data_IF_323038124234
#
_entry.id   IF_323038124234
#
_cell.length_a   1.000
_cell.length_b   1.000
_cell.length_c   1.000
_cell.angle_alpha   90.00
_cell.angle_beta   90.00
_cell.angle_gamma   90.00
#
_symmetry.space_group_name_H-M   'P 1'
#
loop_
_entity.id
_entity.type
_entity.pdbx_description
1 polymer ?
#
# COMPACT_ATOMS: atom_id res chain seq x y z
N UNK A 1 7.29 0.59 -4.04
CA UNK A 1 7.26 0.95 -2.71
C UNK A 1 8.21 0.65 -1.13
N UNK A 2 9.19 0.00 -1.67
CA UNK A 2 10.13 -0.17 -0.45
C UNK A 2 11.49 0.57 -0.01
N UNK A 3 11.24 2.02 -0.25
CA UNK A 3 12.13 2.75 -0.51
C UNK A 3 12.08 3.67 1.34
N UNK A 4 11.14 3.41 2.10
CA UNK A 4 10.93 4.03 3.50
C UNK A 4 11.42 3.25 4.57
N UNK A 5 11.73 2.09 4.61
CA UNK A 5 11.99 1.09 5.28
C UNK A 5 13.30 1.65 6.00
N UNK A 6 14.33 2.10 4.92
CA UNK A 6 15.84 2.54 6.14
C UNK A 6 15.27 3.47 6.88
N UNK A 7 14.54 4.58 6.91
CA UNK A 7 13.70 5.47 7.56
C UNK A 7 13.95 4.65 8.88
N UNK A 8 13.22 3.85 9.12
CA UNK A 8 12.81 2.63 10.44
C UNK A 8 13.95 2.46 10.94
N UNK A 9 14.81 1.70 9.89
CA UNK A 9 15.58 0.67 10.38
C UNK A 9 16.75 0.96 10.81
N UNK A 10 17.42 2.45 10.98
CA UNK A 10 19.13 2.90 11.18
C UNK A 10 18.96 3.80 12.66
N UNK A 11 17.62 3.94 13.12
CA UNK A 11 17.42 5.39 14.18
C UNK A 11 18.62 6.12 14.46
N UNK A 12 18.79 6.38 13.24
CA UNK A 12 19.87 7.66 13.36
C UNK A 12 19.44 8.69 14.51
N UNK A 13 20.21 9.92 15.18
CA UNK A 13 19.28 11.12 15.39
C UNK A 13 18.40 11.41 14.67
N UNK A 14 17.97 11.40 13.77
CA UNK A 14 16.56 12.24 13.05
C UNK A 14 15.39 11.15 13.07
N UNK A 15 15.66 9.67 13.89
CA UNK A 15 14.52 8.68 14.31
C UNK A 15 13.33 9.24 14.88
N UNK A 16 13.46 9.75 15.85
CA UNK A 16 11.90 10.33 17.00
C UNK A 16 11.83 11.60 15.61
N UNK A 17 12.80 12.47 14.98
CA UNK A 17 11.25 13.18 14.04
C UNK A 17 10.94 12.64 12.86
N UNK A 18 11.50 11.57 12.28
CA UNK A 18 10.46 10.68 11.58
C UNK A 18 9.73 9.80 11.82
N UNK A 19 9.86 9.27 13.03
CA UNK A 19 8.65 8.77 13.88
C UNK A 19 7.32 9.47 14.10
N UNK A 20 7.64 10.74 14.59
CA UNK A 20 6.32 11.77 15.22
C UNK A 20 5.80 12.28 13.80
N UNK A 21 6.87 12.69 12.45
CA UNK A 21 6.10 12.88 11.41
C UNK A 21 5.89 11.93 10.89
N UNK A 22 5.98 10.20 10.73
CA UNK A 22 5.06 9.27 10.58
C UNK A 22 3.17 9.29 11.43
N UNK A 23 3.51 9.64 12.68
CA UNK A 23 2.56 9.13 13.63
C UNK A 23 1.50 10.36 13.02
N UNK A 24 1.98 11.72 13.17
CA UNK A 24 1.34 13.15 12.57
C UNK A 24 0.65 12.59 11.57
N UNK A 25 1.19 12.05 10.34
CA UNK A 25 0.46 11.94 9.24
C UNK A 25 -0.17 10.85 9.01
N UNK A 26 -0.19 9.99 9.58
CA UNK A 26 -1.04 8.27 9.87
C UNK A 26 -2.19 9.08 10.59
N UNK A 27 -2.62 9.95 11.35
CA UNK A 27 -3.55 10.79 11.91
C UNK A 27 -4.47 11.60 11.39
N UNK A 28 -3.63 11.77 10.57
CA UNK A 28 -4.11 12.93 9.18
C UNK A 28 -4.65 11.96 8.49
N UNK A 29 -4.28 11.36 7.93
CA UNK A 29 -5.79 10.18 7.18
C UNK A 29 -6.04 9.50 7.13
N UNK A 30 -6.10 8.99 8.66
CA UNK A 30 -6.96 7.77 9.02
C UNK A 30 -8.75 8.40 9.09
N UNK A 31 -9.42 9.51 9.07
CA UNK A 31 -10.86 9.40 8.63
C UNK A 31 -10.79 9.31 6.82
N UNK A 32 -9.80 9.41 6.19
CA UNK A 32 -10.10 9.34 4.43
C UNK A 32 -9.81 8.04 4.46
N UNK A 33 -9.01 7.04 5.11
CA UNK A 33 -8.46 5.26 5.38
C UNK A 33 -10.00 4.48 5.64
N UNK A 34 -10.57 5.39 7.08
CA UNK A 34 -11.89 4.88 7.71
C UNK A 34 -12.96 4.76 6.70
N UNK A 35 -13.13 6.12 5.67
CA UNK A 35 -14.25 6.33 4.67
C UNK A 35 -13.89 5.39 3.51
N UNK A 36 -13.22 5.01 3.28
CA UNK A 36 -12.47 4.15 2.05
C UNK A 36 -12.84 2.68 2.24
N UNK A 37 -12.02 2.44 3.54
CA UNK A 37 -12.33 0.76 4.15
C UNK A 37 -13.93 0.57 4.53
N UNK A 38 -14.87 1.47 4.60
CA UNK A 38 -15.95 1.62 4.88
C UNK A 38 -16.91 1.16 3.20
N UNK A 39 -16.44 2.39 2.78
CA UNK A 39 -17.08 2.39 1.11
C UNK A 39 -17.01 0.87 0.34
N UNK A 40 -15.73 0.80 0.20
CA UNK A 40 -15.29 -0.88 -0.84
C UNK A 40 -14.95 -2.15 0.38
N UNK A 41 -15.78 -1.93 2.31
CA UNK A 41 -15.87 -2.77 2.66
C UNK A 41 -14.48 -3.97 2.46
N UNK A 42 -13.39 -3.21 3.04
CA UNK A 42 -12.04 -3.43 3.02
C UNK A 42 -11.81 -3.58 4.93
N UNK A 43 -10.97 -3.89 5.27
CA UNK A 43 -10.72 -4.01 6.66
C UNK A 43 -9.56 -2.81 6.44
N UNK A 44 -9.86 -1.82 7.50
CA UNK A 44 -9.34 -0.58 7.70
C UNK A 44 -7.85 -0.96 8.29
N UNK A 45 -7.61 -1.79 9.30
CA UNK A 45 -6.29 -1.98 9.44
C UNK A 45 -5.07 -2.58 8.71
N UNK A 46 -5.89 -3.22 7.40
CA UNK A 46 -5.00 -4.12 6.21
C UNK A 46 -4.79 -2.27 5.37
N UNK A 47 -5.43 -1.35 5.50
CA UNK A 47 -5.64 -0.39 4.39
C UNK A 47 -4.19 0.03 5.04
N UNK A 48 -4.22 0.60 6.51
CA UNK A 48 -3.19 1.46 7.26
C UNK A 48 -1.32 0.75 6.78
N UNK A 49 -1.62 -0.76 6.98
CA UNK A 49 -0.69 -1.75 6.57
C UNK A 49 -0.03 -1.52 5.50
N UNK A 50 -0.75 -1.42 4.20
CA UNK A 50 -0.53 -1.03 3.15
C UNK A 50 -0.02 0.40 3.30
N UNK A 51 -0.74 1.07 3.61
CA UNK A 51 -0.20 2.50 3.06
C UNK A 51 1.05 2.90 3.67
N UNK A 52 1.70 2.46 4.94
CA UNK A 52 2.59 2.49 5.98
C UNK A 52 3.64 1.69 5.30
N UNK A 53 3.13 0.72 4.75
CA UNK A 53 4.31 0.04 3.61
C UNK A 53 5.14 0.77 2.17
N UNK A 54 4.07 1.50 1.83
CA UNK A 54 4.07 2.12 0.61
C UNK A 54 4.32 3.52 0.98
N UNK A 55 4.41 4.29 1.67
CA UNK A 55 4.55 5.60 1.72
C UNK A 55 5.04 5.87 2.88
N UNK A 56 4.61 5.18 4.31
CA UNK A 56 4.98 6.43 5.36
C UNK A 56 4.37 7.20 5.57
N UNK A 57 2.56 7.51 5.08
CA UNK A 57 1.48 7.87 4.81
C UNK A 57 2.28 9.28 4.56
N UNK A 58 3.39 9.21 3.46
CA UNK A 58 3.50 10.51 2.52
C UNK A 58 2.80 10.69 1.16
N UNK A 59 2.04 11.87 1.31
CA UNK A 59 0.90 12.14 -0.18
C UNK A 59 2.13 12.53 -1.44
N UNK A 60 3.06 12.29 -1.05
CA UNK A 60 3.91 13.22 -2.10
C UNK A 60 5.19 12.09 -2.81
N UNK A 61 5.14 11.33 -1.82
CA UNK A 61 5.81 10.19 -2.28
C UNK A 61 6.42 9.66 -3.23
N UNK A 62 7.42 9.56 -4.35
CA UNK A 62 7.81 9.57 -5.25
C UNK A 62 8.57 8.04 -5.47
N UNK A 63 8.47 6.77 -5.91
CA UNK A 63 9.28 5.33 -6.27
C UNK A 63 10.12 5.86 -7.18
N UNK A 64 11.09 4.64 -7.37
CA UNK A 64 12.11 5.33 -8.45
C UNK A 64 11.33 4.47 -9.54
N UNK A 65 10.08 3.39 -9.42
CA UNK A 65 9.72 3.00 -10.65
C UNK A 65 8.53 3.38 -10.95
N UNK A 66 8.37 4.50 -10.25
CA UNK A 66 6.69 5.74 -10.78
C UNK A 66 5.85 5.88 -10.06
N UNK A 67 5.78 5.05 -8.80
CA UNK A 67 4.51 4.79 -8.06
C UNK A 67 4.81 6.17 -7.21
N UNK A 68 3.38 6.88 -7.45
CA UNK A 68 3.37 8.02 -6.53
C UNK A 68 1.77 7.91 -5.82
N UNK A 69 2.28 8.51 -3.91
CA UNK A 69 1.39 8.99 -3.37
C UNK A 69 1.19 7.97 -2.00
N UNK A 70 0.11 7.69 -1.45
CA UNK A 70 -0.09 7.40 -0.34
C UNK A 70 -0.33 5.60 -0.61
N UNK A 71 -0.34 5.40 -1.98
CA UNK A 71 -0.78 3.97 -1.95
C UNK A 71 -0.26 3.40 -3.09
N UNK A 72 1.01 4.33 -3.06
CA UNK A 72 1.71 4.86 -4.60
C UNK A 72 1.46 3.52 -5.86
N UNK A 73 0.64 4.23 -6.26
CA UNK A 73 -0.06 4.16 -7.74
C UNK A 73 0.76 3.76 -8.76
N UNK A 74 0.64 3.35 -9.95
CA UNK A 74 1.28 2.92 -11.05
C UNK A 74 0.48 4.15 -11.65
N UNK A 75 1.33 4.45 -12.53
CA UNK A 75 0.04 5.31 -14.04
C UNK A 75 -0.98 4.55 -14.74
N UNK A 76 -0.89 3.28 -14.97
CA UNK A 76 -1.63 2.19 -15.21
C UNK A 76 -3.10 1.99 -14.33
N UNK A 77 -2.69 2.16 -13.35
CA UNK A 77 -3.52 1.66 -12.02
C UNK A 77 -4.14 2.97 -11.54
N UNK A 78 -4.00 3.71 -11.92
CA UNK A 78 -4.71 4.98 -11.15
C UNK A 78 -5.30 5.72 -12.47
N UNK A 79 -5.22 5.45 -13.79
CA UNK A 79 -5.85 5.50 -14.79
C UNK A 79 -7.02 4.43 -14.87
N UNK A 80 -7.03 3.28 -14.59
CA UNK A 80 -8.10 1.96 -14.46
C UNK A 80 -9.10 2.34 -13.21
N UNK A 81 -8.48 3.02 -12.19
CA UNK A 81 -9.27 3.73 -11.90
C UNK A 81 -10.05 4.79 -10.80
N UNK A 82 -9.67 5.72 -12.31
CA UNK A 82 -10.36 7.27 -12.13
C UNK A 82 -9.62 8.21 -11.30
N UNK A 83 -8.15 8.17 -11.03
CA UNK A 83 -7.48 8.70 -10.37
C UNK A 83 -6.67 9.53 -11.19
N UNK A 84 -7.25 11.01 -11.33
CA UNK A 84 -6.49 12.03 -12.04
C UNK A 84 -5.32 12.64 -11.36
N UNK A 85 -5.51 12.81 -10.43
CA UNK A 85 -4.10 13.56 -9.53
C UNK A 85 -3.67 12.06 -8.14
N UNK A 86 -2.54 11.86 -8.09
CA UNK A 86 -1.81 10.73 -7.50
C UNK A 86 -1.65 10.73 -6.40
N UNK A 87 -0.76 12.49 -6.32
CA UNK A 87 -0.83 13.34 -5.33
C UNK A 87 -1.97 13.70 -4.25
N UNK A 88 -3.04 13.60 -4.68
CA UNK A 88 -4.30 13.58 -3.92
C UNK A 88 -4.40 12.54 -3.33
N UNK A 89 -4.49 12.94 -1.71
CA UNK A 89 -4.89 12.06 -1.23
C UNK A 89 -6.46 11.13 -0.93
N UNK A 90 -7.45 12.04 -1.30
CA UNK A 90 -8.74 11.14 -1.32
C UNK A 90 -8.48 10.48 -2.48
N UNK A 91 -8.39 11.04 -3.52
CA UNK A 91 -8.23 10.36 -5.02
C UNK A 91 -7.20 9.27 -5.06
N UNK A 92 -6.09 9.28 -4.21
CA UNK A 92 -5.00 8.09 -3.86
C UNK A 92 -5.61 6.97 -3.56
N UNK A 93 -6.30 7.11 -2.19
CA UNK A 93 -6.87 6.13 -1.64
C UNK A 93 -7.82 5.34 -1.82
N UNK A 94 -8.85 6.06 -2.49
CA UNK A 94 -10.20 5.53 -2.96
C UNK A 94 -9.76 4.58 -4.37
N UNK A 95 -8.77 5.05 -5.03
CA UNK A 95 -8.80 4.24 -6.46
C UNK A 95 -7.73 3.19 -6.10
N UNK A 96 -6.59 2.79 -4.66
CA UNK A 96 -5.72 1.95 -4.18
C UNK A 96 -6.67 0.62 -3.72
N UNK A 97 -7.47 1.59 -2.71
CA UNK A 97 -8.49 0.47 -1.71
C UNK A 97 -9.70 -0.50 -3.07
N UNK A 98 -9.82 0.55 -3.90
CA UNK A 98 -10.73 -0.18 -4.71
C UNK A 98 -10.16 -1.46 -6.00
N UNK A 99 -8.70 -1.15 -6.17
CA UNK A 99 -8.00 -2.06 -6.64
C UNK A 99 -7.45 -2.97 -5.62
N UNK A 100 -7.35 -2.68 -4.42
CA UNK A 100 -7.89 -4.01 -3.14
C UNK A 100 -8.77 -4.88 -3.36
N UNK A 101 -9.70 -4.36 -3.58
CA UNK A 101 -10.98 -4.94 -3.76
C UNK A 101 -11.36 -5.60 -4.80
N UNK A 102 -10.99 -5.05 -5.86
CA UNK A 102 -11.18 -5.90 -7.04
C UNK A 102 -9.89 -7.09 -6.78
N UNK A 103 -8.65 -7.20 -6.26
CA UNK A 103 -8.36 -8.49 -6.34
C UNK A 103 -8.59 -9.19 -4.89
N UNK A 104 -9.28 -8.92 -4.37
CA UNK A 104 -10.05 -9.69 -2.81
C UNK A 104 -11.25 -10.82 -4.21
N UNK A 105 -11.56 -10.07 -4.81
CA UNK A 105 -12.28 -10.48 -5.56
C UNK A 105 -11.84 -11.79 -6.99
N UNK A 106 -10.84 -11.31 -7.41
CA UNK A 106 -9.98 -11.76 -8.46
C UNK A 106 -9.79 -13.46 -7.73
N UNK A 107 -9.17 -13.41 -6.58
CA UNK A 107 -8.49 -14.11 -5.35
C UNK A 107 -9.34 -14.91 -4.64
N UNK A 108 -9.80 -14.86 -4.48
CA UNK A 108 -11.21 -15.55 -3.52
C UNK A 108 -10.75 -15.52 -2.05
N UNK A 109 -10.44 -13.95 -2.06
CA UNK A 109 -9.96 -13.64 -0.69
C UNK A 109 -8.77 -13.99 0.14
N UNK A 110 -8.00 -14.62 -0.33
CA UNK A 110 -6.90 -15.18 -0.19
C UNK A 110 -5.73 -14.05 0.03
N UNK A 111 -5.34 -12.99 1.33
CA UNK A 111 -4.65 -12.16 1.17
C UNK A 111 -3.36 -11.89 0.98
N UNK A 112 -2.40 -13.27 1.18
CA UNK A 112 -1.41 -13.17 0.65
C UNK A 112 -1.16 -13.32 -1.22
N UNK A 113 -2.04 -13.59 -2.01
CA UNK A 113 -2.47 -13.42 -3.68
C UNK A 113 -2.72 -12.29 -2.91
N UNK A 114 -3.67 -11.80 -2.76
CA UNK A 114 -3.77 -10.03 -2.83
C UNK A 114 -2.82 -9.24 -2.54
N UNK A 115 -2.12 -9.13 -1.93
CA UNK A 115 -1.08 -8.28 -1.35
C UNK A 115 0.08 -8.77 -2.18
N UNK A 116 0.33 -9.88 -2.82
CA UNK A 116 1.78 -10.14 -3.93
C UNK A 116 1.29 -9.95 -5.38
N UNK A 117 -0.26 -9.31 -5.29
CA UNK A 117 -0.56 -9.05 -6.82
C UNK A 117 -0.76 -7.53 -6.30
N UNK A 118 -1.31 -6.84 -5.42
CA UNK A 118 -0.83 -5.53 -5.35
C UNK A 118 0.60 -4.90 -5.85
N UNK A 119 1.50 -5.78 -5.35
CA UNK A 119 2.83 -5.34 -5.39
C UNK A 119 3.35 -5.70 -6.41
N UNK A 120 2.99 -6.73 -7.06
CA UNK A 120 3.94 -7.32 -8.59
C UNK A 120 2.73 -7.55 -9.70
N UNK A 121 1.47 -6.71 -9.34
CA UNK A 121 0.81 -6.68 -10.40
C UNK A 121 -0.49 -8.23 -10.11
N UNK A 122 -1.34 -8.31 -10.63
CA UNK A 122 -2.08 -9.43 -10.94
C UNK A 122 -1.91 -10.40 -12.22
N UNK A 123 -1.10 -10.12 -13.12
CA UNK A 123 -0.69 -10.87 -13.93
C UNK A 123 0.68 -11.61 -14.00
N UNK A 124 1.45 -11.35 -12.88
CA UNK A 124 2.26 -12.26 -12.02
C UNK A 124 2.21 -13.13 -11.37
N UNK A 125 1.09 -13.31 -10.56
CA UNK A 125 0.03 -14.06 -9.67
C UNK A 125 -0.23 -15.08 -10.29
N UNK A 126 -1.03 -14.39 -11.26
CA UNK A 126 -1.59 -15.63 -12.84
C UNK A 126 -0.59 -16.42 -13.37
N UNK A 127 0.25 -15.92 -13.56
CA UNK A 127 2.01 -16.45 -14.42
C UNK A 127 2.44 -17.39 -13.59
N UNK A 128 2.22 -17.40 -12.15
CA UNK A 128 2.93 -18.52 -11.87
C UNK A 128 1.66 -19.28 -10.72
N UNK A 129 0.71 -19.67 -11.32
CA UNK A 129 -0.34 -20.42 -10.72
C UNK A 129 -1.06 -20.09 -9.97
N UNK A 130 -1.53 -18.44 -9.64
CA UNK A 130 -2.23 -18.48 -8.09
C UNK A 130 -0.79 -18.31 -7.37
N UNK A 131 0.26 -18.02 -7.19
CA UNK A 131 1.28 -18.19 -6.00
C UNK A 131 2.05 -17.01 -5.94
N UNK A 132 2.54 -16.95 -4.49
CA UNK A 132 3.42 -15.71 -4.97
C UNK A 132 4.59 -15.71 -5.53
N UNK A 133 4.98 -14.81 -6.85
CA UNK A 133 5.98 -15.06 -7.42
C UNK A 133 7.33 -14.83 -6.56
N UNK A 134 8.15 -15.71 -7.08
CA UNK A 134 9.85 -15.90 -6.78
C UNK A 134 10.47 -14.67 -6.89
N UNK A 135 9.88 -13.15 -6.86
CA UNK A 135 10.64 -12.00 -6.72
C UNK A 135 10.84 -11.80 -5.52
N UNK A 136 12.17 -11.16 -4.76
CA UNK A 136 12.85 -11.13 -3.67
C UNK A 136 11.85 -9.65 -2.99
N UNK A 137 11.83 -8.79 -3.88
CA UNK A 137 10.86 -7.87 -3.25
C UNK A 137 9.83 -7.81 -2.92
N UNK A 138 8.55 -8.95 -4.27
CA UNK A 138 7.32 -8.70 -3.48
C UNK A 138 6.95 -10.21 -2.42
N UNK A 139 7.72 -11.05 -2.25
CA UNK A 139 7.82 -11.64 -0.71
C UNK A 139 8.46 -11.01 0.46
N UNK A 140 8.87 -10.20 0.45
CA UNK A 140 9.59 -8.88 1.21
C UNK A 140 8.25 -8.46 1.21
N UNK A 141 7.47 -7.91 0.41
CA UNK A 141 6.61 -7.03 0.82
C UNK A 141 5.30 -7.80 1.25
N UNK A 142 4.83 -9.07 1.04
CA UNK A 142 3.88 -9.37 1.46
C UNK A 142 4.19 -9.64 2.82
N UNK A 143 5.77 -10.08 3.77
CA UNK A 143 5.72 -10.10 4.86
C UNK A 143 5.91 -8.95 5.76
N UNK A 144 6.06 -7.89 4.85
CA UNK A 144 6.15 -6.80 5.89
C UNK A 144 4.72 -6.44 6.48
N UNK A 145 4.19 -6.23 5.25
CA UNK A 145 2.64 -5.71 5.37
C UNK A 145 1.48 -6.86 5.97
N UNK A 146 2.11 -8.16 6.33
CA UNK A 146 1.60 -9.05 6.90
C UNK A 146 2.02 -8.96 8.45
N UNK A 147 3.15 -8.16 8.43
CA UNK A 147 3.97 -8.42 9.91
C UNK A 147 3.41 -7.48 10.60
N UNK A 148 2.91 -5.99 9.72
CA UNK A 148 2.42 -4.71 10.36
C UNK A 148 1.04 -4.68 10.51
N UNK A 149 0.07 -5.52 9.87
CA UNK A 149 -1.23 -6.07 9.93
C UNK A 149 -1.68 -6.60 10.99
N UNK A 150 -0.83 -7.56 11.14
CA UNK A 150 -0.82 -8.35 13.05
C UNK A 150 -0.85 -7.18 13.98
N UNK A 151 -0.15 -6.34 13.75
CA UNK A 151 0.40 -5.82 15.23
C UNK A 151 -1.07 -4.30 15.08
N UNK A 152 -1.63 -4.19 14.50
CA UNK A 152 -2.77 -2.98 14.37
C UNK A 152 -3.64 -3.53 14.74
#
# INVERSE_FOLDING_TARGET
GLKYKRIIRTKPKGYSVAYKKLAKNKKKYTPLIAKAAAKYKIDEKLLHAVIQTESAYDEKAISSAGAVGLMQLMPATAKRYGVFNRKNATQNIDGGTHYIKDLFKMFDSNLNLVLASYNAGEGAVKKYKNAIPPYPETQNYVRKVMGLYRKL
#
